data_IF_430998859812
#
_entry.id   IF_430998859812
#
_cell.length_a   1.000
_cell.length_b   1.000
_cell.length_c   1.000
_cell.angle_alpha   90.00
_cell.angle_beta   90.00
_cell.angle_gamma   90.00
#
_symmetry.space_group_name_H-M   'P 1'
#
loop_
_entity.id
_entity.type
_entity.pdbx_description
1 polymer ?
#
# COMPACT_ATOMS: atom_id res chain seq x y z
N UNK A 1 13.50 -16.60 -6.84
CA UNK A 1 12.80 -16.55 -7.71
C UNK A 1 12.06 -15.53 -8.45
N UNK A 2 11.92 -15.79 -9.57
CA UNK A 2 11.53 -14.12 -10.85
C UNK A 2 9.78 -14.00 -10.83
N UNK A 3 9.47 -13.17 -10.16
CA UNK A 3 7.66 -12.71 -10.51
C UNK A 3 7.33 -12.77 -8.78
N UNK A 4 8.37 -12.72 -7.81
CA UNK A 4 7.90 -12.34 -6.24
C UNK A 4 8.06 -11.45 -5.80
N UNK A 5 7.47 -10.79 -5.26
CA UNK A 5 7.76 -9.76 -4.70
C UNK A 5 7.29 -9.85 -2.70
N UNK A 6 8.04 -9.69 -1.67
CA UNK A 6 7.22 -9.56 -0.73
C UNK A 6 7.03 -8.25 0.25
N UNK A 7 6.16 -8.09 1.00
CA UNK A 7 6.02 -6.73 1.33
C UNK A 7 5.94 -6.68 3.02
N UNK A 8 6.00 -5.71 3.88
CA UNK A 8 5.99 -5.51 5.47
C UNK A 8 5.24 -4.68 5.73
N UNK A 9 3.59 -4.27 6.47
CA UNK A 9 3.45 -3.17 6.75
C UNK A 9 2.29 -3.17 7.52
N UNK A 10 1.93 -2.28 8.81
CA UNK A 10 1.15 -2.52 10.12
C UNK A 10 -0.22 -2.31 9.35
N UNK A 11 -0.58 -2.42 8.37
CA UNK A 11 -2.07 -2.75 7.45
C UNK A 11 -1.82 -3.32 6.19
N UNK A 12 -2.92 -4.23 5.84
CA UNK A 12 -3.01 -4.31 4.38
C UNK A 12 -2.41 -3.33 3.74
N UNK A 13 -3.68 -2.51 3.48
CA UNK A 13 -3.53 -1.36 2.39
C UNK A 13 -1.79 -0.32 1.92
N UNK A 14 -1.24 -0.68 3.12
CA UNK A 14 -0.02 -0.03 3.39
C UNK A 14 0.76 -1.43 2.19
N UNK A 15 1.04 -2.83 3.08
CA UNK A 15 0.98 -3.34 2.83
C UNK A 15 1.24 -3.69 0.58
N UNK A 16 -0.13 -3.97 0.37
CA UNK A 16 -0.02 -4.20 -1.21
C UNK A 16 0.27 -2.92 -1.81
N UNK A 17 0.63 -1.60 -1.54
CA UNK A 17 0.86 -0.26 -2.25
C UNK A 17 2.27 -0.64 -2.30
N UNK A 18 2.83 -0.88 -1.09
CA UNK A 18 4.41 -1.71 -1.36
C UNK A 18 4.58 -2.52 -2.28
N UNK A 19 3.92 -3.63 -2.32
CA UNK A 19 4.09 -4.71 -2.80
C UNK A 19 4.06 -4.14 -4.53
N UNK A 20 2.79 -3.35 -4.87
CA UNK A 20 2.93 -2.78 -6.20
C UNK A 20 3.63 -2.14 -6.80
N UNK A 21 4.76 -1.21 -5.78
CA UNK A 21 6.00 -0.87 -6.01
C UNK A 21 7.18 -1.57 -6.48
N UNK A 22 6.99 -2.56 -5.10
CA UNK A 22 8.14 -3.34 -5.46
C UNK A 22 8.26 -4.64 -6.98
N UNK A 23 7.22 -4.94 -6.99
CA UNK A 23 7.18 -5.68 -8.00
C UNK A 23 7.91 -4.60 -9.99
N UNK A 24 8.15 -3.79 -9.54
CA UNK A 24 9.33 -3.10 -10.33
C UNK A 24 8.29 -2.50 -11.90
N UNK A 25 7.11 -2.38 -11.64
CA UNK A 25 5.84 -2.55 -12.88
C UNK A 25 5.90 -1.05 -13.42
N UNK A 26 6.27 -0.01 -12.89
CA UNK A 26 6.34 1.69 -13.22
C UNK A 26 4.90 1.84 -12.58
N UNK A 27 4.08 1.42 -11.38
CA UNK A 27 2.74 1.46 -10.73
C UNK A 27 3.28 2.25 -8.90
N UNK A 28 2.36 3.18 -8.57
CA UNK A 28 2.76 3.70 -7.53
C UNK A 28 1.64 3.95 -6.76
N UNK A 29 0.85 3.19 -7.78
CA UNK A 29 -0.54 2.97 -7.05
C UNK A 29 -1.50 1.68 -7.49
N UNK A 30 -2.40 1.63 -7.12
CA UNK A 30 -2.94 0.75 -8.22
C UNK A 30 -4.03 0.55 -9.26
N UNK A 31 -3.55 2.33 -9.34
CA UNK A 31 -4.17 2.39 -10.72
C UNK A 31 -3.20 2.30 -11.80
N UNK A 32 -4.47 1.84 -12.82
CA UNK A 32 -3.98 1.26 -14.27
C UNK A 32 -4.61 2.09 -15.31
N UNK A 33 -3.83 2.79 -16.51
CA UNK A 33 -4.25 3.54 -17.26
C UNK A 33 -4.88 2.42 -18.00
N UNK A 34 -4.67 1.31 -18.49
CA UNK A 34 -5.33 0.38 -19.14
C UNK A 34 -6.66 0.04 -19.64
N UNK A 35 -6.78 -0.30 -17.83
CA UNK A 35 -8.32 -0.68 -16.94
C UNK A 35 -9.41 0.13 -16.95
N UNK A 36 -8.08 1.79 -16.82
CA UNK A 36 -9.15 2.88 -16.84
C UNK A 36 -10.08 3.79 -17.90
N UNK A 37 -9.37 3.10 -19.43
CA UNK A 37 -9.63 3.26 -20.79
C UNK A 37 -10.68 2.27 -21.32
N UNK A 38 -11.19 0.63 -20.44
CA UNK A 38 -12.16 -0.05 -20.56
C UNK A 38 -12.91 0.72 -20.74
N UNK A 39 -14.67 0.15 -21.59
CA UNK A 39 -15.17 0.25 -20.98
C UNK A 39 -16.11 -0.45 -19.78
N UNK A 40 -17.18 -0.39 -19.08
CA UNK A 40 -17.71 -0.68 -18.19
C UNK A 40 -17.95 -2.53 -18.21
N UNK A 41 -18.54 -2.44 -19.80
CA UNK A 41 -18.85 -4.08 -20.05
C UNK A 41 -17.63 -4.99 -19.76
N UNK A 42 -16.61 -4.31 -20.88
CA UNK A 42 -15.12 -4.75 -20.61
C UNK A 42 -14.54 -5.05 -19.70
N UNK A 43 -14.44 -3.93 -18.29
CA UNK A 43 -13.76 -3.92 -16.87
C UNK A 43 -14.90 -5.64 -16.62
N UNK A 44 -16.35 -5.47 -16.55
CA UNK A 44 -16.67 -6.41 -15.61
C UNK A 44 -16.32 -7.93 -16.03
N UNK A 45 -15.87 -8.01 -17.65
CA UNK A 45 -15.88 -9.52 -18.30
C UNK A 45 -14.59 -9.49 -18.10
N UNK A 46 -13.99 -8.91 -17.68
CA UNK A 46 -12.24 -8.75 -17.37
C UNK A 46 -12.22 -9.39 -15.89
N UNK A 47 -12.65 -9.59 -14.94
CA UNK A 47 -12.52 -9.29 -14.06
C UNK A 47 -12.94 -11.22 -13.44
N UNK A 48 -13.27 -11.76 -14.56
CA UNK A 48 -13.43 -13.40 -14.38
C UNK A 48 -12.04 -13.95 -15.36
N UNK A 49 -10.82 -13.26 -15.63
CA UNK A 49 -9.43 -13.33 -16.22
C UNK A 49 -8.83 -13.57 -14.68
N UNK A 50 -7.86 -14.57 -14.74
CA UNK A 50 -7.26 -14.62 -13.63
C UNK A 50 -5.86 -14.44 -13.75
N UNK A 51 -5.42 -13.59 -13.64
CA UNK A 51 -3.91 -13.26 -14.19
C UNK A 51 -3.06 -12.16 -13.40
N UNK A 52 -2.16 -12.25 -13.77
CA UNK A 52 -1.44 -11.12 -12.67
C UNK A 52 -1.67 -9.66 -12.79
N UNK A 53 -2.81 -9.36 -13.86
CA UNK A 53 -2.84 -7.79 -13.69
C UNK A 53 -4.39 -7.99 -13.05
N UNK A 54 -4.91 -8.90 -12.65
CA UNK A 54 -6.38 -8.91 -11.80
C UNK A 54 -6.11 -8.07 -11.19
N UNK A 55 -5.50 -8.17 -10.11
CA UNK A 55 -5.94 -6.60 -8.64
C UNK A 55 -5.98 -5.24 -9.51
N UNK A 56 -5.04 -4.86 -10.39
CA UNK A 56 -5.51 -3.59 -11.02
C UNK A 56 -7.33 -3.64 -11.64
N UNK A 57 -7.53 -4.56 -12.38
CA UNK A 57 -9.03 -4.61 -12.64
C UNK A 57 -10.42 -4.54 -11.93
N UNK A 58 -9.91 -5.59 -10.80
CA UNK A 58 -10.68 -5.06 -9.26
C UNK A 58 -10.11 -3.81 -8.79
N UNK A 59 -9.98 -3.33 -8.69
CA UNK A 59 -9.17 -1.85 -8.00
C UNK A 59 -10.45 -0.79 -8.96
N UNK A 60 -9.99 -0.54 -10.22
CA UNK A 60 -10.71 0.05 -11.15
C UNK A 60 -12.27 -0.34 -11.14
N UNK A 61 -12.68 -1.50 -11.10
CA UNK A 61 -13.95 -2.19 -11.32
C UNK A 61 -14.72 -1.41 -9.80
N UNK A 62 -14.28 -1.42 -8.38
CA UNK A 62 -14.50 -0.72 -6.93
C UNK A 62 -14.39 0.36 -7.14
N UNK A 63 -13.91 1.12 -8.15
CA UNK A 63 -14.27 2.60 -8.62
C UNK A 63 -15.09 3.37 -9.20
N UNK A 64 -15.68 1.65 -9.88
CA UNK A 64 -16.40 2.53 -10.50
C UNK A 64 -18.09 1.82 -10.13
N UNK A 65 -17.90 1.29 -8.76
CA UNK A 65 -19.06 1.37 -8.37
C UNK A 65 -19.50 -0.31 -8.14
N UNK A 66 -18.88 -1.35 -8.94
CA UNK A 66 -19.58 -2.56 -9.03
C UNK A 66 -19.42 -2.97 -7.39
N UNK A 67 -20.08 -4.20 -6.96
CA UNK A 67 -19.78 -3.54 -5.38
C UNK A 67 -19.22 -5.08 -5.04
N UNK A 68 -18.76 -5.39 -3.77
CA UNK A 68 -17.90 -6.32 -3.29
C UNK A 68 -18.37 -7.68 -3.49
N UNK A 69 -19.75 -7.80 -3.32
CA UNK A 69 -20.49 -9.16 -2.93
C UNK A 69 -20.42 -9.67 -5.07
N UNK A 70 -20.42 -8.81 -5.96
CA UNK A 70 -20.44 -9.12 -7.21
C UNK A 70 -18.96 -9.41 -7.41
N UNK A 71 -18.23 -9.12 -7.36
CA UNK A 71 -16.55 -8.84 -7.88
C UNK A 71 -16.18 -10.16 -6.73
N UNK A 72 -16.33 -10.22 -5.76
CA UNK A 72 -16.74 -11.59 -4.73
C UNK A 72 -17.04 -13.37 -5.68
N UNK A 73 -17.94 -12.84 -6.01
CA UNK A 73 -19.28 -13.90 -6.72
C UNK A 73 -17.91 -14.29 -8.35
N UNK A 74 -17.76 -12.93 -8.82
CA UNK A 74 -16.74 -13.79 -10.05
C UNK A 74 -15.40 -13.83 -10.05
N UNK A 75 -15.14 -13.55 -8.37
CA UNK A 75 -13.10 -13.49 -8.61
C UNK A 75 -13.21 -14.60 -7.65
N UNK A 76 -14.14 -15.15 -6.56
CA UNK A 76 -13.82 -15.40 -5.45
C UNK A 76 -12.78 -15.32 -4.54
N UNK A 77 -12.42 -13.75 -4.90
CA UNK A 77 -11.65 -12.98 -3.65
C UNK A 77 -12.67 -12.64 -2.45
N UNK A 78 -12.00 -13.50 -1.55
CA UNK A 78 -12.52 -12.87 -0.42
C UNK A 78 -12.80 -11.19 0.15
N UNK A 79 -14.09 -10.86 0.55
CA UNK A 79 -14.52 -10.00 0.57
C UNK A 79 -14.03 -8.91 1.36
N UNK A 80 -13.12 -9.24 2.30
CA UNK A 80 -12.20 -8.50 3.13
C UNK A 80 -10.91 -7.77 2.63
N UNK A 81 -10.22 -8.35 0.97
CA UNK A 81 -9.55 -8.00 1.00
C UNK A 81 -10.27 -6.67 -0.16
N UNK A 82 -11.13 -6.97 -0.76
CA UNK A 82 -11.91 -6.08 -1.52
C UNK A 82 -12.63 -5.00 -0.53
N UNK A 83 -13.05 -4.64 0.49
CA UNK A 83 -12.98 -3.82 1.67
C UNK A 83 -12.10 -2.79 1.82
N UNK A 84 -10.60 -4.02 2.13
CA UNK A 84 -9.47 -3.07 1.94
C UNK A 84 -8.94 -2.10 1.12
N UNK A 85 -9.39 -2.55 -0.65
CA UNK A 85 -9.36 -1.62 -1.70
C UNK A 85 -10.05 -0.97 -1.75
N UNK A 86 -11.25 -0.49 -0.95
CA UNK A 86 -12.27 0.02 -0.97
C UNK A 86 -11.67 1.73 0.05
N UNK A 87 -10.88 1.20 1.10
CA UNK A 87 -10.36 1.96 1.96
C UNK A 87 -9.15 2.92 1.13
N UNK A 88 -8.63 2.23 0.35
CA UNK A 88 -7.91 3.21 -0.49
C UNK A 88 -8.17 3.80 -1.46
N UNK A 89 -9.20 3.30 -2.41
CA UNK A 89 -10.25 4.39 -3.21
C UNK A 89 -10.86 5.34 -2.23
N UNK A 90 -11.46 5.03 -1.16
CA UNK A 90 -12.34 6.44 -0.47
C UNK A 90 -10.89 7.38 -0.10
N UNK A 91 -9.69 7.08 0.34
CA UNK A 91 -8.70 8.13 0.92
C UNK A 91 -7.98 8.75 -0.88
N UNK A 92 -8.53 7.62 -1.52
CA UNK A 92 -7.66 8.22 -3.43
C UNK A 92 -9.14 9.78 -3.45
N UNK A 93 -10.25 9.15 -3.34
CA UNK A 93 -11.46 10.51 -3.83
C UNK A 93 -11.21 11.48 -2.61
N UNK A 94 -11.05 11.39 -1.50
CA UNK A 94 -10.99 12.51 -0.43
C UNK A 94 -9.63 13.44 -0.92
N UNK A 95 -8.51 13.11 -1.17
CA UNK A 95 -7.46 13.53 -2.01
C UNK A 95 -7.75 14.51 -3.21
N UNK A 96 -8.60 14.16 -4.34
CA UNK A 96 -8.92 14.47 -5.00
C UNK A 96 -9.83 15.58 -5.19
N UNK A 97 -11.02 15.39 -4.10
CA UNK A 97 -12.27 16.46 -3.98
C UNK A 97 -11.82 16.96 -2.91
N UNK A 98 -10.82 17.34 -1.89
CA UNK A 98 -10.90 17.86 -0.69
C UNK A 98 -9.93 18.50 -0.44
N UNK A 99 -9.57 19.35 0.80
CA UNK A 99 -8.47 20.14 0.99
C UNK A 99 -7.19 18.77 1.58
N UNK A 100 -6.05 19.39 1.64
CA UNK A 100 -4.90 18.53 2.03
C UNK A 100 -4.76 19.29 3.25
N UNK A 101 -5.60 18.55 4.42
CA UNK A 101 -5.14 18.67 5.56
C UNK A 101 -3.92 17.80 5.97
N UNK A 102 -3.16 18.33 7.03
CA UNK A 102 -2.86 17.49 8.13
C UNK A 102 -3.53 15.92 8.50
N UNK A 103 -4.38 15.86 8.95
CA UNK A 103 -5.24 14.56 8.87
C UNK A 103 -5.18 13.69 7.67
N UNK A 104 -5.35 14.15 6.62
CA UNK A 104 -5.92 13.43 5.32
C UNK A 104 -4.18 12.87 4.95
N UNK A 105 -3.31 13.97 4.97
CA UNK A 105 -1.72 13.79 4.57
C UNK A 105 -1.30 12.30 5.23
N UNK A 106 -1.53 12.54 6.18
CA UNK A 106 -1.02 11.64 7.45
C UNK A 106 -2.15 10.23 7.39
N UNK A 107 -2.96 9.99 6.85
CA UNK A 107 -4.17 9.00 7.00
C UNK A 107 -3.60 8.28 5.48
N UNK A 108 -3.23 9.31 4.40
CA UNK A 108 -2.62 9.08 2.97
C UNK A 108 -1.39 8.40 2.69
N UNK A 109 -0.18 8.97 3.96
CA UNK A 109 0.81 8.51 4.22
C UNK A 109 0.45 6.57 5.19
N UNK A 110 -0.18 6.58 5.79
CA UNK A 110 -0.26 5.47 6.71
C UNK A 110 -1.09 4.01 5.54
N UNK A 111 -1.56 4.88 4.41
CA UNK A 111 -2.13 3.94 3.57
C UNK A 111 -1.33 3.62 2.51
N UNK A 112 0.17 4.01 2.31
CA UNK A 112 0.89 3.95 1.66
C UNK A 112 1.36 4.69 0.16
N UNK A 113 0.46 5.88 0.62
CA UNK A 113 0.64 6.99 -0.70
C UNK A 113 2.02 7.66 -0.74
N UNK A 114 2.46 7.80 -1.80
CA UNK A 114 4.11 8.69 -2.00
C UNK A 114 3.69 9.89 -1.95
N UNK A 115 4.81 10.71 -1.82
CA UNK A 115 4.28 12.36 -1.42
C UNK A 115 4.24 12.29 -3.28
N UNK A 116 4.84 12.34 -4.03
CA UNK A 116 4.60 12.55 -5.49
C UNK A 116 3.13 12.17 -5.79
N UNK A 117 2.25 10.87 -5.51
CA UNK A 117 1.47 10.70 -5.88
C UNK A 117 0.49 11.46 -4.74
N UNK A 118 0.46 11.98 -3.70
CA UNK A 118 -0.65 13.03 -3.22
C UNK A 118 -0.76 13.96 -3.54
N UNK A 119 0.89 14.65 -4.09
CA UNK A 119 1.20 15.81 -4.96
C UNK A 119 0.70 15.88 -6.36
N UNK A 120 0.52 15.02 -7.21
CA UNK A 120 -0.23 14.45 -7.87
C UNK A 120 -1.22 14.57 -8.13
N UNK A 121 -1.97 14.37 -7.51
CA UNK A 121 -3.57 13.88 -7.15
C UNK A 121 -4.62 15.04 -6.65
N UNK A 122 -3.36 15.65 -5.83
CA UNK A 122 -4.00 17.08 -4.98
C UNK A 122 -3.48 18.43 -5.88
N UNK A 123 -2.69 18.40 -6.83
CA UNK A 123 -1.78 19.38 -7.91
C UNK A 123 -1.13 20.14 -6.68
N UNK A 124 -1.15 19.99 -5.29
CA UNK A 124 -0.52 20.81 -4.29
C UNK A 124 0.36 20.28 -3.66
N UNK A 125 1.98 21.32 -3.63
CA UNK A 125 3.44 20.26 -2.76
C UNK A 125 2.96 19.88 -1.79
N UNK A 126 3.77 19.19 -1.09
CA UNK A 126 3.94 18.78 0.93
C UNK A 126 4.98 19.41 0.86
N UNK A 127 4.81 20.49 1.72
CA UNK A 127 6.10 21.17 2.16
C UNK A 127 7.05 20.52 3.36
N UNK A 128 5.92 19.60 4.50
CA UNK A 128 6.66 19.04 5.09
C UNK A 128 6.17 17.34 5.42
N UNK A 129 7.37 17.10 4.33
CA UNK A 129 7.37 15.76 4.59
C UNK A 129 7.43 14.05 5.46
N UNK A 130 6.55 13.98 5.86
CA UNK A 130 6.84 12.85 6.98
C UNK A 130 8.42 11.84 6.92
N UNK A 131 8.96 11.69 7.70
CA UNK A 131 9.66 10.78 7.82
C UNK A 131 9.70 9.48 8.13
N UNK A 132 9.48 8.28 7.43
CA UNK A 132 9.67 7.21 8.01
C UNK A 132 10.53 6.85 9.12
N UNK A 133 9.93 6.12 10.30
CA UNK A 133 10.31 5.24 11.27
C UNK A 133 10.50 3.37 10.67
N UNK A 134 11.17 3.11 11.54
CA UNK A 134 11.58 1.50 11.18
C UNK A 134 11.40 0.66 12.55
N UNK A 135 10.39 -0.48 12.24
CA UNK A 135 9.51 -1.27 12.93
C UNK A 135 10.27 -2.86 12.73
N UNK A 136 10.77 -3.44 13.83
CA UNK A 136 11.41 -4.49 13.83
C UNK A 136 10.15 -5.99 13.63
N UNK A 137 10.03 -6.62 12.71
CA UNK A 137 9.69 -7.66 12.18
C UNK A 137 9.55 -8.42 13.38
N UNK A 138 8.26 -8.57 13.89
CA UNK A 138 7.57 -9.68 14.60
C UNK A 138 7.45 -11.37 13.94
N UNK A 139 7.97 -12.10 14.02
CA UNK A 139 8.36 -13.28 13.74
C UNK A 139 7.17 -14.02 14.83
N UNK A 140 6.92 -13.91 15.86
CA UNK A 140 6.73 -14.56 16.81
C UNK A 140 5.08 -14.05 17.36
N UNK A 141 4.73 -13.51 16.22
CA UNK A 141 2.96 -12.52 16.69
C UNK A 141 2.78 -12.26 17.83
N UNK A 142 4.10 -11.65 18.88
CA UNK A 142 3.55 -11.24 20.14
C UNK A 142 4.02 -12.81 21.47
N UNK A 143 3.84 -13.48 20.92
CA UNK A 143 4.73 -14.68 22.07
C UNK A 143 5.14 -15.04 22.55
N UNK A 144 6.60 -14.70 22.08
CA UNK A 144 7.56 -14.16 22.22
C UNK A 144 8.74 -12.74 21.66
N UNK A 145 9.21 -12.31 22.63
CA UNK A 145 10.13 -11.31 22.43
C UNK A 145 10.57 -12.10 21.42
N UNK A 146 10.94 -11.10 19.91
CA UNK A 146 11.33 -11.78 18.09
C UNK A 146 12.69 -10.99 18.55
N UNK A 147 13.57 -11.24 18.16
CA UNK A 147 15.35 -10.74 18.13
C UNK A 147 15.35 -10.80 16.47
N UNK A 148 14.68 -10.17 15.77
CA UNK A 148 15.19 -10.58 14.37
C UNK A 148 16.10 -9.29 13.96
N UNK A 149 17.09 -9.14 12.52
CA UNK A 149 17.66 -8.31 12.13
C UNK A 149 17.22 -7.57 10.96
N UNK A 150 15.68 -7.49 10.90
CA UNK A 150 14.82 -7.02 10.02
C UNK A 150 13.82 -6.30 10.03
N UNK A 151 13.90 -4.90 9.70
CA UNK A 151 12.97 -3.83 9.80
C UNK A 151 12.41 -3.77 8.76
N UNK A 152 11.22 -2.88 9.08
CA UNK A 152 10.45 -2.09 7.86
C UNK A 152 9.69 -0.75 8.24
N UNK A 153 9.77 -0.20 7.71
CA UNK A 153 9.04 1.20 7.26
C UNK A 153 7.63 1.54 7.34
N UNK A 154 7.55 2.51 8.26
CA UNK A 154 6.11 2.86 8.79
C UNK A 154 6.47 3.93 9.30
N UNK A 155 4.94 5.18 9.36
CA UNK A 155 4.75 5.93 9.71
C UNK A 155 4.83 6.32 11.43
N UNK A 156 4.99 6.04 12.26
CA UNK A 156 5.05 5.98 13.72
C UNK A 156 5.35 6.58 14.56
N UNK A 157 5.14 6.89 15.87
CA UNK A 157 6.02 7.81 16.47
C UNK A 157 7.50 6.82 16.90
N UNK A 158 7.44 5.88 17.25
CA UNK A 158 8.68 4.54 17.88
C UNK A 158 9.67 4.32 16.44
N UNK A 159 10.97 4.50 16.95
CA UNK A 159 11.92 4.25 15.91
C UNK A 159 12.92 2.77 16.54
N UNK A 160 12.20 1.56 16.64
CA UNK A 160 13.12 0.58 17.25
C UNK A 160 14.20 0.12 16.56
N UNK A 161 14.43 0.67 14.95
CA UNK A 161 16.00 0.74 14.89
C UNK A 161 16.94 1.28 15.52
N UNK A 162 16.73 2.66 15.73
CA UNK A 162 17.39 3.13 16.88
C UNK A 162 18.04 2.54 17.64
N UNK A 163 17.28 1.71 18.94
CA UNK A 163 17.15 1.26 20.00
C UNK A 163 18.04 -0.01 19.26
N UNK A 164 17.75 -0.98 18.83
CA UNK A 164 18.55 -2.14 18.18
C UNK A 164 20.15 -1.35 18.32
N UNK A 165 20.20 -0.74 17.45
CA UNK A 165 21.77 -0.04 16.64
C UNK A 165 22.27 0.70 17.98
N UNK A 166 21.98 1.64 19.01
CA UNK A 166 22.13 1.35 20.29
C UNK A 166 22.56 0.71 21.18
N UNK A 167 21.83 -0.28 21.19
CA UNK A 167 22.66 -1.50 21.62
C UNK A 167 23.33 -2.93 21.47
N UNK A 168 23.27 -2.76 19.89
CA UNK A 168 24.59 -3.45 18.94
C UNK A 168 25.89 -2.71 19.16
N UNK A 169 26.10 -1.45 19.44
CA UNK A 169 27.35 -0.90 19.86
C UNK A 169 28.50 -1.67 19.11
N UNK A 170 28.95 -1.90 17.85
CA UNK A 170 30.54 -2.69 17.22
C UNK A 170 31.16 -1.59 17.10
N UNK A 171 33.09 -1.76 17.25
CA UNK A 171 33.99 -0.49 16.76
C UNK A 171 33.74 -1.21 15.18
N UNK A 172 32.88 -1.74 14.23
CA UNK A 172 33.20 -1.71 13.31
C UNK A 172 32.11 -1.44 12.80
N UNK A 173 32.73 -0.79 11.08
CA UNK A 173 31.86 0.37 10.15
C UNK A 173 30.80 -0.68 9.84
N UNK A 174 29.64 -0.08 10.13
CA UNK A 174 28.15 -0.57 9.14
C UNK A 174 28.09 -0.10 8.06
N UNK A 175 28.33 -0.88 7.15
CA UNK A 175 27.69 -0.43 5.87
C UNK A 175 26.06 -1.24 5.50
N UNK A 176 25.40 -0.19 5.20
CA UNK A 176 23.64 -0.43 4.92
C UNK A 176 23.46 -0.59 3.54
#
# INVERSE_FOLDING_TARGET
ATGEVMAIAPTFEQAIMKAVRGAEISHDTLNDKEFAELSNASVYDRLSVCDDRRIFCVYEALKRGITVEQIHNITLIDEWFLEKLKNLIAVENELKNGELTEDLYVRAKNKGFLDRTIEKITGRKVENPLVPVYKMVDTCAAVLEAETPFFYSAFDKENEAEEFIREQKSDKETVI
#
